data_IF_559943191439
#
_entry.id   IF_559943191439
#
_cell.length_a   1.000
_cell.length_b   1.000
_cell.length_c   1.000
_cell.angle_alpha   90.00
_cell.angle_beta   90.00
_cell.angle_gamma   90.00
#
_symmetry.space_group_name_H-M   'P 1'
#
loop_
_entity.id
_entity.type
_entity.pdbx_description
1 polymer ?
#
# COMPACT_ATOMS: atom_id res chain seq x y z
N UNK A 1 -32.59 -21.31 23.92
CA UNK A 1 -33.15 -20.37 22.58
C UNK A 1 -32.54 -19.02 23.27
N UNK A 2 -31.91 -18.52 23.02
CA UNK A 2 -31.39 -17.60 23.18
C UNK A 2 -30.50 -17.23 21.84
N UNK A 3 -31.34 -16.11 21.26
CA UNK A 3 -31.32 -15.49 19.80
C UNK A 3 -29.93 -14.66 20.32
N UNK A 4 -28.63 -14.67 19.37
CA UNK A 4 -27.34 -13.80 19.14
C UNK A 4 -27.97 -12.71 18.17
N UNK A 5 -28.91 -10.94 18.50
CA UNK A 5 -28.65 -9.92 17.60
C UNK A 5 -27.97 -10.36 16.29
N UNK A 6 -28.38 -10.32 15.23
CA UNK A 6 -27.64 -10.10 14.01
C UNK A 6 -27.47 -8.84 14.29
N UNK A 7 -25.97 -8.29 14.37
CA UNK A 7 -25.38 -7.03 14.24
C UNK A 7 -25.32 -6.39 12.62
N UNK A 8 -26.29 -6.69 11.84
CA UNK A 8 -26.19 -6.04 10.30
C UNK A 8 -25.46 -4.71 10.18
N UNK A 9 -24.70 -4.36 10.90
CA UNK A 9 -24.49 -2.71 11.17
C UNK A 9 -24.04 -2.38 9.06
N UNK A 10 -24.42 -2.57 8.25
CA UNK A 10 -24.69 -1.97 6.97
C UNK A 10 -24.88 -0.15 6.81
N UNK A 11 -23.35 -0.40 7.21
CA UNK A 11 -22.88 1.19 6.91
C UNK A 11 -22.38 1.68 5.31
N UNK A 12 -23.16 1.79 4.70
CA UNK A 12 -22.78 2.08 3.40
C UNK A 12 -21.89 3.43 3.76
N UNK A 13 -20.66 2.86 4.06
CA UNK A 13 -19.31 4.22 4.23
C UNK A 13 -18.98 3.89 2.88
N UNK A 14 -18.65 6.21 2.86
CA UNK A 14 -18.48 6.44 1.30
C UNK A 14 -16.74 6.17 1.42
N UNK A 15 -16.25 5.28 0.69
CA UNK A 15 -14.99 5.17 0.44
C UNK A 15 -13.96 6.12 0.38
N UNK A 16 -13.04 6.25 1.05
CA UNK A 16 -11.95 7.36 1.50
C UNK A 16 -11.00 7.35 -0.19
N UNK A 17 -11.09 6.25 -0.85
CA UNK A 17 -10.44 6.68 -1.51
C UNK A 17 -10.99 7.11 -3.39
N UNK A 18 -10.03 7.88 -3.70
CA UNK A 18 -10.23 8.58 -4.54
C UNK A 18 -10.21 7.22 -6.51
N UNK A 19 -11.30 7.40 -7.05
CA UNK A 19 -11.11 6.72 -7.95
C UNK A 19 -10.54 7.24 -8.93
N UNK A 20 -10.29 8.70 -9.12
CA UNK A 20 -9.55 9.22 -10.23
C UNK A 20 -7.62 8.66 -9.93
N UNK A 21 -7.33 8.71 -8.57
CA UNK A 21 -6.02 8.40 -8.64
C UNK A 21 -6.11 6.51 -8.71
N UNK A 22 -6.66 6.21 -7.91
CA UNK A 22 -6.89 4.59 -8.48
C UNK A 22 -6.88 4.33 -9.92
N UNK A 23 -7.43 5.31 -10.85
CA UNK A 23 -7.54 5.16 -12.39
C UNK A 23 -6.13 5.27 -12.75
N UNK A 24 -5.77 6.55 -12.85
CA UNK A 24 -4.36 6.96 -12.65
C UNK A 24 -3.18 5.99 -12.31
N UNK A 25 -2.87 5.53 -11.11
CA UNK A 25 -2.01 4.23 -10.96
C UNK A 25 -2.27 3.16 -11.68
N UNK A 26 -3.42 2.36 -11.57
CA UNK A 26 -4.08 1.30 -12.85
C UNK A 26 -3.12 1.48 -13.66
N UNK A 27 -3.68 2.57 -14.74
CA UNK A 27 -2.96 3.03 -16.30
C UNK A 27 -1.62 2.52 -16.35
N UNK A 28 -0.84 2.79 -14.78
CA UNK A 28 0.50 2.23 -15.07
C UNK A 28 1.06 1.40 -14.96
N UNK A 29 0.40 0.11 -14.01
CA UNK A 29 0.52 -0.65 -13.04
C UNK A 29 1.59 -1.60 -13.51
N UNK A 30 1.71 -1.55 -15.53
CA UNK A 30 2.64 -2.59 -15.60
C UNK A 30 4.05 -1.96 -16.00
N UNK A 31 4.11 -0.97 -15.43
CA UNK A 31 4.94 0.31 -15.56
C UNK A 31 6.40 0.42 -13.97
N UNK A 32 5.50 -0.79 -13.16
CA UNK A 32 6.12 -0.25 -12.06
C UNK A 32 7.62 -1.05 -11.81
N UNK A 33 8.19 -1.81 -12.57
CA UNK A 33 9.16 -2.52 -12.28
C UNK A 33 10.04 -1.76 -13.52
N UNK A 34 9.91 -1.04 -14.15
CA UNK A 34 10.53 0.06 -15.43
C UNK A 34 11.48 0.41 -14.63
N UNK A 35 12.85 0.50 -14.25
CA UNK A 35 13.89 1.60 -13.48
C UNK A 35 14.15 2.81 -14.49
N UNK A 36 13.51 2.98 -15.57
CA UNK A 36 13.65 4.45 -16.66
C UNK A 36 12.30 4.99 -16.61
N UNK A 37 11.21 4.68 -15.90
CA UNK A 37 9.93 4.42 -16.05
C UNK A 37 8.74 5.56 -15.30
N UNK A 38 8.02 5.56 -14.88
CA UNK A 38 7.32 6.70 -14.62
C UNK A 38 7.48 6.75 -12.60
N UNK A 39 7.54 5.33 -12.46
CA UNK A 39 8.31 5.12 -10.83
C UNK A 39 9.64 4.91 -10.73
N UNK A 40 10.07 5.34 -11.60
CA UNK A 40 11.90 5.27 -11.56
C UNK A 40 12.19 5.90 -10.01
N UNK A 41 12.04 7.22 -9.64
CA UNK A 41 12.47 7.88 -8.41
C UNK A 41 11.92 7.10 -7.51
N UNK A 42 10.96 5.95 -7.52
CA UNK A 42 10.16 5.02 -6.35
C UNK A 42 11.84 4.50 -6.10
N UNK A 43 12.24 3.71 -6.96
CA UNK A 43 13.39 2.67 -7.59
C UNK A 43 14.82 3.44 -6.69
N UNK A 44 15.00 4.78 -7.00
CA UNK A 44 15.89 5.12 -6.97
C UNK A 44 16.38 5.51 -5.28
N UNK A 45 15.19 6.18 -4.48
CA UNK A 45 14.82 6.32 -3.45
C UNK A 45 15.08 5.15 -2.21
N UNK A 46 14.53 3.60 -2.54
CA UNK A 46 14.31 2.30 -2.09
C UNK A 46 15.37 2.38 -0.66
N UNK A 47 16.58 2.02 -1.66
CA UNK A 47 17.83 2.32 -0.64
C UNK A 47 17.72 3.12 0.69
N UNK A 48 17.68 4.14 0.32
CA UNK A 48 17.78 4.96 1.53
C UNK A 48 16.27 5.09 2.60
N UNK A 49 15.48 4.72 1.62
CA UNK A 49 14.25 4.76 2.80
C UNK A 49 14.08 3.12 3.80
N UNK A 50 14.68 1.91 3.11
CA UNK A 50 14.58 0.74 4.01
C UNK A 50 15.73 0.78 4.61
N UNK A 51 17.29 1.26 4.54
CA UNK A 51 18.27 1.69 5.40
C UNK A 51 17.06 2.87 6.06
N UNK A 52 16.83 3.94 6.58
CA UNK A 52 15.62 4.79 7.27
C UNK A 52 14.77 4.10 8.44
N UNK A 53 14.17 3.04 7.41
CA UNK A 53 13.25 2.10 8.27
C UNK A 53 14.06 1.01 9.22
N UNK A 54 14.77 0.58 8.83
CA UNK A 54 15.90 -0.47 9.51
C UNK A 54 16.39 0.03 10.45
N UNK A 55 16.30 1.59 10.71
CA UNK A 55 17.45 2.54 11.57
C UNK A 55 16.31 2.69 12.47
N UNK A 56 15.21 2.93 12.54
CA UNK A 56 14.32 3.35 13.07
C UNK A 56 13.26 2.18 13.91
N UNK A 57 12.83 1.46 13.73
CA UNK A 57 12.34 0.30 13.85
C UNK A 57 12.97 -0.75 13.79
N UNK A 58 12.51 -2.13 14.96
CA UNK A 58 13.41 -3.57 14.68
C UNK A 58 12.10 -4.72 13.72
N UNK A 59 11.94 -4.02 12.63
CA UNK A 59 11.07 -4.38 11.96
C UNK A 59 11.60 -5.81 10.95
N UNK A 60 12.66 -5.97 11.81
CA UNK A 60 13.32 -7.65 11.52
C UNK A 60 12.33 -8.99 11.43
N UNK A 61 12.14 -9.60 12.56
CA UNK A 61 11.27 -10.79 12.90
C UNK A 61 9.57 -10.19 12.53
N UNK A 62 9.61 -8.67 12.60
CA UNK A 62 7.91 -8.26 13.13
C UNK A 62 7.14 -8.61 11.29
N UNK A 63 5.72 -8.45 11.98
CA UNK A 63 4.89 -8.52 11.23
C UNK A 63 4.97 -7.12 10.60
N UNK A 64 4.61 -7.01 9.36
CA UNK A 64 4.74 -5.78 8.33
C UNK A 64 3.58 -5.30 7.66
N UNK A 65 2.96 -4.14 7.71
CA UNK A 65 2.01 -3.71 6.75
C UNK A 65 2.58 -2.40 5.91
N UNK A 66 2.42 -2.68 4.92
CA UNK A 66 2.88 -1.67 3.51
C UNK A 66 1.86 -1.12 3.28
N UNK A 67 0.87 -0.13 3.34
CA UNK A 67 0.05 0.41 3.48
C UNK A 67 -0.10 1.58 1.81
N UNK A 68 -0.90 0.96 0.85
CA UNK A 68 -0.81 1.42 -0.46
C UNK A 68 0.81 0.93 -1.56
N UNK A 69 0.90 -0.55 -1.22
CA UNK A 69 2.13 -0.70 -1.65
C UNK A 69 2.59 -0.98 -3.37
N UNK A 70 1.29 -0.85 -4.14
CA UNK A 70 1.27 -0.81 -5.64
C UNK A 70 2.01 -1.69 -6.01
N UNK A 71 3.38 -1.73 -6.56
CA UNK A 71 4.11 -2.21 -7.34
C UNK A 71 4.87 -3.39 -6.42
N UNK A 72 4.76 -2.84 -5.63
CA UNK A 72 5.91 -3.92 -4.85
C UNK A 72 6.95 -3.68 -4.19
N UNK A 73 7.35 -2.12 -4.32
CA UNK A 73 8.53 -1.84 -4.93
C UNK A 73 9.58 -1.77 -3.41
N UNK A 74 8.91 -1.63 -2.27
CA UNK A 74 9.13 -1.27 -1.18
C UNK A 74 9.48 -2.84 -0.70
N UNK A 75 10.77 -3.30 -0.90
CA UNK A 75 11.54 -4.63 -0.77
C UNK A 75 12.76 -4.73 -0.39
#
# INVERSE_FOLDING_TARGET
MTSTPDNAATADAASSASPDELAHFNRLAKQWWDSDGPFASLHAINPLRMAFIETHSDAGDSRVLDVGCGGGILA
#
